data_IF_910808040742
#
_entry.id   IF_910808040742
#
_cell.length_a   1.000
_cell.length_b   1.000
_cell.length_c   1.000
_cell.angle_alpha   90.00
_cell.angle_beta   90.00
_cell.angle_gamma   90.00
#
_symmetry.space_group_name_H-M   'P 1'
#
loop_
_entity.id
_entity.type
_entity.pdbx_description
1 polymer ?
#
# COMPACT_ATOMS: atom_id res chain seq x y z
N UNK A 1 -4.44 -45.47 -17.16
CA UNK A 1 -3.46 -44.54 -17.23
C UNK A 1 -4.40 -43.10 -17.08
N UNK A 2 -5.34 -42.95 -17.42
CA UNK A 2 -6.15 -41.89 -16.53
C UNK A 2 -6.04 -41.51 -15.10
N UNK A 3 -6.35 -42.62 -14.59
CA UNK A 3 -6.01 -42.44 -12.86
C UNK A 3 -4.73 -41.59 -12.28
N UNK A 4 -3.48 -41.96 -12.86
CA UNK A 4 -2.07 -41.72 -12.66
C UNK A 4 -2.15 -39.93 -13.44
N UNK A 5 -2.66 -39.50 -14.49
CA UNK A 5 -3.03 -38.34 -14.62
C UNK A 5 -3.61 -37.55 -14.26
N UNK A 6 -4.82 -37.99 -13.43
CA UNK A 6 -5.51 -37.72 -12.18
C UNK A 6 -4.97 -37.38 -11.16
N UNK A 7 -3.95 -38.18 -10.53
CA UNK A 7 -3.71 -38.44 -9.62
C UNK A 7 -1.85 -36.99 -9.56
N UNK A 8 -1.33 -37.47 -10.62
CA UNK A 8 -0.35 -35.96 -10.61
C UNK A 8 -0.72 -34.35 -11.04
N UNK A 9 -2.09 -34.47 -11.62
CA UNK A 9 -2.78 -32.76 -11.59
C UNK A 9 -3.41 -32.38 -10.74
N UNK A 10 -3.84 -33.37 -9.21
CA UNK A 10 -3.89 -33.29 -8.28
C UNK A 10 -2.91 -32.94 -7.08
N UNK A 11 -1.38 -33.62 -7.30
CA UNK A 11 -0.30 -32.87 -6.35
C UNK A 11 0.17 -32.04 -7.35
N UNK A 12 0.13 -31.57 -8.18
CA UNK A 12 0.59 -30.35 -8.57
C UNK A 12 -0.28 -29.60 -8.32
N UNK A 13 -1.13 -29.32 -8.44
CA UNK A 13 -2.24 -28.49 -7.96
C UNK A 13 -1.73 -27.95 -6.51
N UNK A 14 -1.95 -28.95 -5.46
CA UNK A 14 -1.60 -28.75 -4.13
C UNK A 14 -0.22 -27.97 -3.87
N UNK A 15 0.47 -28.86 -4.98
CA UNK A 15 2.14 -27.71 -4.56
C UNK A 15 1.84 -26.29 -5.27
N UNK A 16 1.05 -26.24 -6.37
CA UNK A 16 1.08 -24.91 -6.82
C UNK A 16 0.23 -24.10 -5.28
N UNK A 17 -0.77 -24.33 -4.92
CA UNK A 17 -1.35 -23.87 -4.26
C UNK A 17 -0.70 -23.04 -3.04
N UNK A 18 -0.13 -24.33 -2.80
CA UNK A 18 1.25 -24.66 -1.22
C UNK A 18 2.08 -23.22 -1.39
N UNK A 19 2.58 -23.20 -2.47
CA UNK A 19 3.92 -21.71 -2.75
C UNK A 19 3.12 -20.83 -3.35
N UNK A 20 1.96 -20.78 -3.95
CA UNK A 20 1.57 -19.81 -4.26
C UNK A 20 0.46 -19.01 -3.22
N UNK A 21 -0.42 -19.36 -2.24
CA UNK A 21 -0.58 -18.66 -1.09
C UNK A 21 -0.12 -18.73 0.31
N UNK A 22 0.95 -18.70 -0.07
CA UNK A 22 1.94 -18.30 1.74
C UNK A 22 2.11 -17.01 1.74
N UNK A 23 2.74 -16.45 0.54
CA UNK A 23 3.82 -15.15 0.49
C UNK A 23 2.05 -13.45 0.85
N UNK A 24 1.52 -14.39 2.13
CA UNK A 24 0.64 -13.21 2.61
C UNK A 24 1.48 -12.05 4.23
N UNK A 25 1.36 -10.68 3.77
CA UNK A 25 2.46 -9.81 4.47
C UNK A 25 1.35 -9.31 5.50
N UNK A 26 1.81 -10.13 6.26
CA UNK A 26 0.76 -9.71 7.89
C UNK A 26 1.19 -9.00 9.17
N UNK A 27 0.22 -8.23 9.49
CA UNK A 27 0.65 -7.27 10.91
C UNK A 27 0.70 -8.65 12.00
N UNK A 28 1.97 -8.26 12.73
CA UNK A 28 2.21 -9.35 13.80
C UNK A 28 1.43 -9.51 15.27
N UNK A 29 1.45 -7.95 15.48
CA UNK A 29 0.68 -7.60 16.52
C UNK A 29 -1.02 -7.99 16.23
N UNK A 30 -1.54 -7.64 14.82
CA UNK A 30 -3.14 -8.19 15.14
C UNK A 30 -3.46 -9.78 14.53
N UNK A 31 -2.07 -10.05 13.52
CA UNK A 31 -2.43 -11.10 12.54
C UNK A 31 -3.50 -10.95 11.35
N UNK A 32 -3.63 -9.79 11.07
CA UNK A 32 -4.50 -8.58 9.76
C UNK A 32 -3.52 -9.02 8.49
N UNK A 33 -3.95 -9.22 7.56
CA UNK A 33 -3.43 -9.11 6.15
C UNK A 33 -3.00 -7.44 5.66
N UNK A 34 -2.07 -7.30 5.31
CA UNK A 34 -1.33 -6.11 4.64
C UNK A 34 -1.52 -5.91 3.07
N UNK A 35 -2.07 -4.88 3.21
CA UNK A 35 -2.17 -4.56 1.23
C UNK A 35 -1.20 -2.98 1.05
N UNK A 36 -0.94 -3.59 -0.22
CA UNK A 36 -0.38 -2.15 -0.40
C UNK A 36 -1.10 -1.47 -1.76
N UNK A 37 -1.32 -0.31 -1.66
CA UNK A 37 -1.75 0.89 -2.58
C UNK A 37 -1.26 1.95 -2.68
N UNK A 38 -0.41 2.28 -3.92
CA UNK A 38 -0.25 2.82 -4.92
C UNK A 38 -0.66 3.99 -4.87
N UNK A 39 -0.41 5.00 -5.04
CA UNK A 39 -1.68 6.16 -5.35
C UNK A 39 -0.36 7.49 -5.95
N UNK A 40 -0.63 8.22 -7.11
CA UNK A 40 0.25 9.24 -7.51
C UNK A 40 -0.30 10.41 -7.30
N UNK A 41 0.84 11.58 -7.51
CA UNK A 41 0.02 13.04 -7.19
C UNK A 41 1.73 13.70 -8.11
N UNK A 42 0.81 15.17 -8.37
CA UNK A 42 1.62 16.05 -9.27
C UNK A 42 2.34 16.81 -8.16
N UNK A 43 3.84 17.06 -8.31
CA UNK A 43 5.09 17.53 -8.03
C UNK A 43 4.85 18.65 -7.10
N UNK A 44 3.69 19.64 -8.00
CA UNK A 44 3.13 21.12 -6.98
C UNK A 44 2.69 20.19 -5.73
N UNK A 45 2.41 19.34 -5.12
CA UNK A 45 2.30 18.88 -3.67
C UNK A 45 3.03 17.82 -3.02
N UNK A 46 4.17 18.11 -3.67
CA UNK A 46 5.62 17.57 -3.00
C UNK A 46 5.87 17.97 -1.45
N UNK A 47 5.98 19.05 -1.44
CA UNK A 47 6.19 19.73 0.13
C UNK A 47 5.28 19.42 1.08
N UNK A 48 4.32 19.72 0.48
CA UNK A 48 2.71 19.22 1.36
C UNK A 48 2.66 18.07 1.68
N UNK A 49 2.58 17.01 0.81
CA UNK A 49 2.99 15.64 1.14
C UNK A 49 3.92 15.04 1.82
N UNK A 50 4.36 16.20 1.69
CA UNK A 50 5.94 15.08 2.68
C UNK A 50 6.02 15.88 4.02
N UNK A 51 5.56 16.87 4.30
CA UNK A 51 5.07 17.67 5.56
C UNK A 51 4.34 16.51 6.34
N UNK A 52 2.67 16.27 5.05
CA UNK A 52 2.12 15.65 6.06
C UNK A 52 2.32 14.08 6.62
N UNK A 53 3.44 13.60 5.89
CA UNK A 53 3.68 12.45 6.12
C UNK A 53 4.90 12.38 7.40
N UNK A 54 5.26 13.05 7.18
CA UNK A 54 6.66 13.21 8.81
C UNK A 54 5.86 14.18 10.00
N UNK A 55 4.83 14.86 9.48
CA UNK A 55 3.68 15.26 10.72
C UNK A 55 3.11 14.07 11.71
N UNK A 56 2.71 13.37 10.31
CA UNK A 56 1.30 12.04 10.72
C UNK A 56 0.24 13.07 10.73
N UNK A 57 0.24 13.93 9.89
CA UNK A 57 -1.42 14.93 10.46
C UNK A 57 -2.16 14.76 8.91
N UNK A 58 -2.55 13.30 9.06
CA UNK A 58 -3.57 13.34 7.42
C UNK A 58 -4.75 13.99 7.94
N UNK A 59 -4.57 15.19 7.76
CA UNK A 59 -6.02 16.04 7.31
C UNK A 59 -6.86 16.04 6.43
N UNK A 60 -8.46 15.65 6.68
CA UNK A 60 -9.20 14.97 5.81
C UNK A 60 -9.65 16.27 5.14
N UNK A 61 -9.22 17.50 5.67
CA UNK A 61 -9.01 19.12 4.66
C UNK A 61 -8.50 19.02 3.75
N UNK A 62 -7.05 18.91 3.64
CA UNK A 62 -6.81 18.94 2.10
C UNK A 62 -6.65 18.60 1.06
N UNK A 63 -7.51 18.87 -0.02
CA UNK A 63 -7.97 18.50 -1.00
C UNK A 63 -6.82 18.54 -1.83
N UNK A 64 -5.97 16.96 -2.31
CA UNK A 64 -4.62 17.04 -2.86
C UNK A 64 -5.00 15.30 -3.84
N UNK A 65 -5.70 15.99 -4.73
CA UNK A 65 -6.45 15.22 -5.68
C UNK A 65 -5.30 14.09 -6.49
N UNK A 66 -5.36 12.26 -6.25
CA UNK A 66 -4.62 11.55 -6.86
C UNK A 66 -4.31 11.71 -8.79
N UNK A 67 -3.74 11.91 -9.19
CA UNK A 67 -3.71 12.00 -10.66
C UNK A 67 -2.95 10.34 -10.91
N UNK A 68 -3.42 10.69 -12.69
CA UNK A 68 -2.98 8.80 -13.00
C UNK A 68 -1.96 8.82 -13.60
N UNK A 69 -0.66 10.18 -13.59
CA UNK A 69 0.57 9.58 -13.34
C UNK A 69 1.09 11.22 -13.30
N UNK A 70 1.18 11.07 -11.82
CA UNK A 70 1.79 12.00 -11.27
C UNK A 70 3.27 11.84 -11.23
N UNK A 71 4.16 13.23 -10.81
CA UNK A 71 5.94 12.39 -10.37
C UNK A 71 5.94 12.11 -8.93
N UNK A 72 5.40 11.90 -8.05
CA UNK A 72 4.62 11.51 -6.64
C UNK A 72 3.56 10.26 -6.53
N UNK A 73 5.12 9.43 -5.72
CA UNK A 73 4.15 8.27 -5.58
C UNK A 73 4.33 7.97 -4.35
N UNK A 74 3.07 8.00 -3.88
CA UNK A 74 2.89 7.10 -2.55
C UNK A 74 2.46 5.87 -2.26
N UNK A 75 3.26 5.30 -1.42
CA UNK A 75 3.04 3.74 -0.65
C UNK A 75 2.69 3.96 0.01
N UNK A 76 1.32 2.89 0.44
CA UNK A 76 0.69 2.82 1.69
C UNK A 76 0.72 1.41 2.12
N UNK A 77 1.12 1.03 2.97
CA UNK A 77 1.01 -0.75 3.03
C UNK A 77 -0.29 -0.59 4.52
N UNK A 78 -1.67 -1.32 4.16
CA UNK A 78 -2.67 -0.70 5.21
C UNK A 78 -2.87 -2.17 6.28
N UNK A 79 -2.62 -2.60 6.92
CA UNK A 79 -3.89 -3.36 7.67
C UNK A 79 -5.29 -4.02 7.17
N UNK A 80 -5.83 -5.15 7.01
CA UNK A 80 -7.17 -5.06 6.43
C UNK A 80 -7.83 -4.72 7.38
N UNK A 81 -7.56 -5.09 9.42
CA UNK A 81 -8.60 -4.38 10.11
C UNK A 81 -8.26 -2.95 10.26
N UNK A 82 -7.40 -2.12 9.59
CA UNK A 82 -7.16 -0.71 9.27
C UNK A 82 -6.33 -0.03 10.68
N UNK A 83 -6.15 -1.12 11.48
CA UNK A 83 -5.20 -0.42 12.39
C UNK A 83 -4.00 -0.54 12.44
N UNK A 84 -3.41 -0.35 11.39
CA UNK A 84 -2.05 -0.14 10.90
C UNK A 84 -1.76 -0.04 9.47
N UNK A 85 -1.17 1.46 9.23
CA UNK A 85 -0.55 1.75 8.12
C UNK A 85 0.80 2.01 7.84
N UNK A 86 1.42 1.53 6.76
CA UNK A 86 2.59 2.91 6.63
C UNK A 86 3.12 3.24 5.65
N UNK A 87 3.22 4.47 5.39
CA UNK A 87 3.15 5.77 4.07
C UNK A 87 5.05 5.69 3.86
N UNK A 88 4.80 5.34 2.60
CA UNK A 88 6.43 6.01 2.35
C UNK A 88 5.98 6.80 0.59
N UNK A 89 6.80 8.15 0.48
CA UNK A 89 6.56 9.16 -0.52
C UNK A 89 8.02 8.25 -1.44
N UNK A 90 7.84 8.65 -2.89
CA UNK A 90 8.76 8.67 -3.64
C UNK A 90 8.68 9.66 -5.08
N UNK A 91 9.87 10.46 -5.55
CA UNK A 91 9.63 11.14 -6.25
C UNK A 91 10.22 10.40 -7.73
N UNK A 92 9.33 10.71 -8.73
CA UNK A 92 10.12 10.47 -10.21
C UNK A 92 11.02 11.00 -10.86
N UNK A 93 12.32 10.71 -10.45
CA UNK A 93 13.72 11.00 -10.97
C UNK A 93 13.60 10.28 -12.34
N UNK A 94 14.04 11.00 -13.60
CA UNK A 94 14.06 10.28 -14.95
C UNK A 94 14.70 8.64 -14.38
N UNK A 95 13.48 7.90 -15.08
CA UNK A 95 14.40 6.16 -14.99
C UNK A 95 13.81 5.65 -13.82
N UNK A 96 13.60 6.18 -12.44
CA UNK A 96 13.68 5.65 -11.42
C UNK A 96 12.60 6.73 -10.39
N UNK A 97 12.34 6.11 -9.30
CA UNK A 97 11.53 6.19 -8.46
C UNK A 97 13.15 6.01 -6.93
N UNK A 98 12.67 7.87 -6.31
CA UNK A 98 13.84 7.52 -5.77
C UNK A 98 12.82 8.32 -4.15
N UNK A 99 13.19 7.42 -3.07
CA UNK A 99 12.44 7.67 -1.87
C UNK A 99 12.83 8.93 -1.38
N UNK A 100 11.76 9.83 -1.29
CA UNK A 100 11.92 11.22 -0.05
C UNK A 100 11.74 11.48 0.99
N UNK A 101 10.72 10.49 1.63
CA UNK A 101 10.70 10.23 2.61
C UNK A 101 10.97 9.08 3.68
N UNK A 102 11.12 8.78 5.28
CA UNK A 102 11.34 7.36 5.80
C UNK A 102 9.57 7.08 5.39
N UNK A 103 10.02 5.32 5.60
CA UNK A 103 8.53 4.67 5.91
C UNK A 103 8.32 5.63 7.68
N UNK A 104 6.89 5.60 7.57
CA UNK A 104 6.29 6.72 8.46
C UNK A 104 5.22 5.47 8.99
N UNK A 105 5.33 5.11 10.32
CA UNK A 105 4.14 3.75 11.03
C UNK A 105 3.20 4.62 11.92
N UNK A 106 1.56 4.48 11.19
CA UNK A 106 1.13 4.78 11.82
C UNK A 106 -0.28 3.54 12.29
N UNK A 107 -0.86 3.61 13.95
CA UNK A 107 -1.26 2.49 14.58
C UNK A 107 -2.61 3.29 14.75
N UNK A 108 -3.77 2.66 14.67
CA UNK A 108 -4.92 2.77 15.30
C UNK A 108 -5.52 3.87 14.58
N UNK A 109 -5.93 5.52 14.98
CA UNK A 109 -6.52 6.30 14.86
C UNK A 109 -5.68 6.74 13.58
N UNK A 110 -4.39 6.94 13.40
CA UNK A 110 -3.73 7.16 12.38
C UNK A 110 -3.64 6.33 11.06
N UNK A 111 -3.97 5.09 11.15
CA UNK A 111 -4.47 4.48 9.99
C UNK A 111 -5.49 4.29 9.78
N UNK A 112 -6.50 5.00 10.50
CA UNK A 112 -7.93 5.09 10.22
C UNK A 112 -8.07 6.67 9.43
N UNK A 113 -7.22 7.57 9.46
CA UNK A 113 -6.98 9.04 8.87
C UNK A 113 -6.05 8.89 7.59
N UNK A 114 -5.22 7.91 7.33
CA UNK A 114 -4.45 7.66 6.08
C UNK A 114 -5.50 6.95 5.17
N UNK A 115 -6.53 5.82 5.87
CA UNK A 115 -7.67 5.36 5.19
C UNK A 115 -8.58 6.54 4.82
N UNK A 116 -8.87 7.13 5.56
CA UNK A 116 -10.09 8.41 4.94
C UNK A 116 -9.15 9.40 4.32
N UNK A 117 -7.82 9.99 4.61
CA UNK A 117 -6.92 10.27 2.95
C UNK A 117 -6.90 9.47 1.67
N UNK A 118 -6.79 8.49 2.14
CA UNK A 118 -6.82 7.61 0.51
C UNK A 118 -8.04 7.60 -0.48
N UNK A 119 -9.22 7.61 0.65
CA UNK A 119 -10.56 7.09 -0.02
C UNK A 119 -10.77 8.94 -0.56
N UNK A 120 -10.67 9.70 0.06
CA UNK A 120 -10.81 11.23 -0.47
C UNK A 120 -9.72 11.80 -1.96
N UNK A 121 -8.57 11.26 -1.91
CA UNK A 121 -7.65 11.32 -2.99
C UNK A 121 -7.81 10.61 -4.27
N UNK A 122 -9.02 9.53 -3.85
CA UNK A 122 -9.02 8.88 -5.32
C UNK A 122 -10.66 9.03 -5.76
N UNK A 123 -11.48 10.02 -4.82
CA UNK A 123 -12.50 10.24 -5.49
C UNK A 123 -12.77 11.35 -6.45
N UNK A 124 -11.70 12.55 -6.68
CA UNK A 124 -11.47 13.60 -7.29
C UNK A 124 -10.85 13.38 -8.78
#
# INVERSE_FOLDING_TARGET
MALMVLGTGLFLIGIFRLFWKSKEVVYLPTGSVTKEHSIFFDLKYMDSLTDMVNSGSFSAGSVIKSESSGNIRMDVLLSEDKKFAAVQLFQFVPYNYQPITSVQYFTNDGASAVVAFLTKSKQG
#
